data_IF_485065016096
#
_entry.id   IF_485065016096
#
_cell.length_a   1.000
_cell.length_b   1.000
_cell.length_c   1.000
_cell.angle_alpha   90.00
_cell.angle_beta   90.00
_cell.angle_gamma   90.00
#
_symmetry.space_group_name_H-M   'P 1'
#
loop_
_entity.id
_entity.type
_entity.pdbx_description
1 polymer ?
#
# COMPACT_ATOMS: atom_id res chain seq x y z
N UNK A 1 1.17 -14.42 -16.98
CA UNK A 1 1.46 -12.85 -16.11
C UNK A 1 1.72 -13.44 -14.92
N UNK A 2 2.71 -13.25 -13.54
CA UNK A 2 2.76 -13.82 -12.80
C UNK A 2 2.84 -12.55 -11.95
N UNK A 3 2.01 -12.38 -10.71
CA UNK A 3 2.00 -11.32 -9.42
C UNK A 3 2.14 -11.68 -8.44
N UNK A 4 3.49 -10.74 -7.58
CA UNK A 4 3.84 -11.10 -6.73
C UNK A 4 2.92 -9.94 -5.24
N UNK A 5 2.04 -10.61 -4.60
CA UNK A 5 1.01 -9.59 -3.82
C UNK A 5 1.29 -9.25 -2.14
N UNK A 6 1.65 -8.35 -1.43
CA UNK A 6 2.24 -8.58 -0.06
C UNK A 6 1.11 -8.06 1.04
N UNK A 7 1.35 -8.81 2.01
CA UNK A 7 0.96 -8.73 3.09
C UNK A 7 1.35 -8.18 4.32
N UNK A 8 1.41 -7.37 4.99
CA UNK A 8 2.12 -6.72 5.91
C UNK A 8 0.87 -7.04 7.71
N UNK A 9 1.47 -8.08 8.50
CA UNK A 9 0.37 -7.83 9.57
C UNK A 9 0.86 -8.63 10.65
N UNK A 10 1.25 -7.84 11.58
CA UNK A 10 1.96 -8.27 13.11
C UNK A 10 0.57 -8.16 13.89
N UNK A 11 0.90 -8.94 14.87
CA UNK A 11 -0.22 -8.94 16.24
C UNK A 11 -1.20 -9.14 15.70
N UNK A 12 -2.50 -7.61 15.87
CA UNK A 12 -3.75 -8.00 16.27
C UNK A 12 -4.45 -8.21 14.05
N UNK A 13 -3.58 -7.61 13.50
CA UNK A 13 -3.08 -7.24 11.91
C UNK A 13 -3.61 -9.05 11.44
N UNK A 14 -2.57 -10.07 11.83
CA UNK A 14 -2.75 -11.27 11.44
C UNK A 14 -4.51 -11.89 10.92
N UNK A 15 -5.42 -11.45 12.13
CA UNK A 15 -6.55 -11.83 12.05
C UNK A 15 -7.18 -11.51 10.47
N UNK A 16 -6.77 -10.61 10.05
CA UNK A 16 -7.17 -10.33 8.26
C UNK A 16 -6.94 -11.39 7.54
N UNK A 17 -5.48 -12.23 8.34
CA UNK A 17 -5.36 -13.01 6.78
C UNK A 17 -5.98 -14.25 6.04
N UNK A 18 -7.09 -14.37 6.78
CA UNK A 18 -7.96 -15.90 6.41
C UNK A 18 -9.05 -15.41 5.47
N UNK A 19 -9.88 -14.21 5.11
CA UNK A 19 -11.22 -13.39 5.19
C UNK A 19 -10.04 -12.74 3.49
N UNK A 20 -8.99 -11.61 3.97
CA UNK A 20 -7.75 -11.57 2.63
C UNK A 20 -7.46 -12.35 1.72
N UNK A 21 -6.98 -13.42 2.21
CA UNK A 21 -6.73 -14.95 0.96
C UNK A 21 -7.57 -14.91 0.56
N UNK A 22 -8.75 -15.55 1.02
CA UNK A 22 -10.37 -15.92 0.21
C UNK A 22 -10.58 -15.15 -0.75
N UNK A 23 -10.47 -13.63 -0.62
CA UNK A 23 -11.14 -12.61 -1.16
C UNK A 23 -10.35 -12.28 -2.42
N UNK A 24 -9.15 -12.42 -2.06
CA UNK A 24 -7.96 -12.43 -2.86
C UNK A 24 -8.11 -13.84 -3.88
N UNK A 25 -7.66 -14.56 -3.77
CA UNK A 25 -8.28 -15.77 -4.93
C UNK A 25 -9.45 -15.54 -5.83
N UNK A 26 -10.50 -15.29 -4.74
CA UNK A 26 -11.69 -15.10 -5.52
C UNK A 26 -12.21 -13.86 -6.81
N UNK A 27 -11.39 -12.80 -6.38
CA UNK A 27 -11.86 -11.81 -6.81
C UNK A 27 -10.78 -10.80 -7.76
N UNK A 28 -9.61 -11.03 -6.81
CA UNK A 28 -8.43 -10.52 -7.31
C UNK A 28 -7.66 -10.98 -8.60
N UNK A 29 -7.67 -10.60 -9.94
CA UNK A 29 -7.24 -11.05 -10.84
C UNK A 29 -7.49 -12.89 -10.93
N UNK A 30 -8.51 -13.14 -11.28
CA UNK A 30 -8.79 -14.46 -10.84
C UNK A 30 -8.05 -15.63 -12.10
N UNK A 31 -7.33 -15.34 -13.32
CA UNK A 31 -6.94 -15.93 -14.09
C UNK A 31 -5.79 -15.85 -13.70
N UNK A 32 -4.91 -15.27 -12.78
CA UNK A 32 -3.74 -14.50 -12.48
C UNK A 32 -2.96 -16.19 -11.74
N UNK A 33 -1.52 -16.16 -12.10
CA UNK A 33 -0.56 -16.76 -11.16
C UNK A 33 -0.07 -15.64 -10.12
N UNK A 34 -0.77 -16.13 -8.66
CA UNK A 34 -0.36 -15.09 -7.50
C UNK A 34 0.58 -15.79 -6.56
N UNK A 35 1.63 -14.99 -6.02
CA UNK A 35 2.61 -15.22 -4.67
C UNK A 35 2.19 -14.71 -3.90
N UNK A 36 1.23 -14.57 -2.53
CA UNK A 36 1.58 -14.05 -1.66
C UNK A 36 2.23 -14.22 -0.66
N UNK A 37 3.04 -13.04 0.19
CA UNK A 37 4.63 -12.69 0.60
C UNK A 37 3.60 -12.38 1.97
N UNK A 38 3.38 -12.67 3.05
CA UNK A 38 2.72 -12.49 4.17
C UNK A 38 4.01 -12.61 5.13
N UNK A 39 4.00 -11.15 5.39
CA UNK A 39 5.25 -10.91 7.05
C UNK A 39 4.14 -10.58 7.81
N UNK A 40 4.67 -11.49 9.02
CA UNK A 40 4.33 -11.76 10.14
C UNK A 40 5.07 -12.40 11.64
N UNK A 41 4.35 -11.79 12.76
CA UNK A 41 5.11 -12.51 13.88
C UNK A 41 4.34 -14.10 14.29
N UNK A 42 3.30 -13.88 13.97
CA UNK A 42 1.95 -14.84 14.19
C UNK A 42 2.89 -16.38 13.81
N UNK A 43 2.41 -17.76 14.15
CA UNK A 43 2.70 -18.59 13.20
C UNK A 43 1.72 -19.18 12.29
N UNK A 44 2.04 -19.48 10.61
CA UNK A 44 1.20 -19.66 10.12
C UNK A 44 1.02 -21.88 10.03
N UNK A 45 0.16 -22.49 10.85
CA UNK A 45 0.18 -24.12 10.56
C UNK A 45 -0.33 -24.42 9.26
N UNK A 46 -0.95 -24.10 8.66
CA UNK A 46 -0.64 -24.70 7.48
C UNK A 46 -1.45 -23.50 5.94
N UNK A 47 -0.18 -23.49 5.06
CA UNK A 47 -0.44 -22.47 4.03
C UNK A 47 -0.36 -22.85 2.78
N UNK A 48 -1.77 -22.55 1.94
CA UNK A 48 -1.61 -22.22 0.66
C UNK A 48 -0.07 -22.64 -0.09
N UNK A 49 0.20 -23.52 -1.26
CA UNK A 49 1.40 -23.59 -1.84
C UNK A 49 1.91 -21.99 -2.40
N UNK A 50 1.16 -21.48 -2.76
CA UNK A 50 1.26 -19.87 -2.81
C UNK A 50 1.41 -18.80 -2.19
N UNK A 51 1.22 -18.97 -0.94
CA UNK A 51 1.21 -18.42 0.46
C UNK A 51 2.86 -18.92 0.87
N UNK A 52 3.66 -17.76 0.96
CA UNK A 52 5.02 -17.55 1.19
C UNK A 52 5.16 -16.79 2.51
N UNK A 53 5.44 -17.28 3.79
CA UNK A 53 5.44 -16.79 5.01
C UNK A 53 6.37 -15.97 5.02
N UNK A 54 7.40 -14.61 5.86
CA UNK A 54 8.30 -14.21 6.26
C UNK A 54 8.42 -14.21 7.72
N UNK A 55 8.97 -14.23 8.63
CA UNK A 55 9.00 -13.85 10.06
C UNK A 55 9.42 -11.99 9.79
N UNK A 56 8.49 -11.66 10.58
CA UNK A 56 8.35 -10.24 10.72
C UNK A 56 7.97 -9.87 12.14
N UNK A 57 8.89 -9.42 13.17
CA UNK A 57 9.20 -8.53 14.63
C UNK A 57 8.16 -7.83 14.30
N UNK A 58 6.81 -7.44 15.24
CA UNK A 58 5.99 -6.88 15.63
C UNK A 58 6.89 -5.17 15.88
N UNK A 59 6.38 -4.46 15.45
CA UNK A 59 7.15 -3.11 16.09
C UNK A 59 5.80 -2.13 15.91
N UNK A 60 6.14 -1.05 17.09
CA UNK A 60 4.97 -0.89 17.48
C UNK A 60 5.06 1.03 16.50
N UNK A 61 3.71 1.09 16.72
CA UNK A 61 2.61 2.26 15.26
C UNK A 61 3.79 3.77 15.30
N UNK A 62 4.36 4.05 15.06
CA UNK A 62 4.46 3.84 13.11
C UNK A 62 5.51 3.52 13.17
N UNK A 63 6.00 2.65 13.30
CA UNK A 63 7.20 2.18 12.62
C UNK A 63 7.09 0.88 11.52
N UNK A 64 6.11 0.21 11.96
CA UNK A 64 5.57 -1.15 11.34
C UNK A 64 5.10 -0.75 9.95
N UNK A 65 4.56 0.77 9.45
CA UNK A 65 4.20 1.42 8.25
C UNK A 65 5.64 2.18 7.33
N UNK A 66 6.12 2.60 8.57
CA UNK A 66 7.06 3.64 8.22
C UNK A 66 8.61 2.87 7.55
N UNK A 67 8.61 1.67 8.22
CA UNK A 67 9.76 0.66 7.55
C UNK A 67 9.35 -0.44 7.06
N UNK A 68 8.16 0.17 6.02
CA UNK A 68 7.37 -1.26 5.02
C UNK A 68 8.09 -1.28 4.13
N UNK A 69 8.89 -0.67 3.39
CA UNK A 69 10.02 -0.71 2.41
C UNK A 69 11.19 -1.70 2.61
N UNK A 70 11.76 -1.62 4.08
CA UNK A 70 12.52 -2.52 4.27
C UNK A 70 12.31 -4.24 4.58
N UNK A 71 10.85 -3.97 4.91
CA UNK A 71 10.32 -5.38 5.08
C UNK A 71 10.15 -5.97 3.95
N UNK A 72 9.57 -5.25 3.55
CA UNK A 72 9.43 -5.87 1.83
C UNK A 72 10.53 -6.11 1.14
N UNK A 73 11.66 -5.47 1.10
CA UNK A 73 13.18 -5.97 0.80
C UNK A 73 13.32 -7.29 1.07
N UNK A 74 12.99 -7.29 2.12
CA UNK A 74 13.40 -9.77 2.72
C UNK A 74 13.06 -10.39 1.80
N UNK A 75 12.01 -10.03 0.99
CA UNK A 75 11.06 -11.17 -0.41
C UNK A 75 11.93 -10.23 -1.84
N UNK A 76 12.64 -9.39 -1.69
CA UNK A 76 13.23 -9.58 -2.97
C UNK A 76 13.44 -10.53 -3.94
N UNK A 77 14.42 -11.13 -3.69
CA UNK A 77 14.27 -12.48 -4.29
C UNK A 77 12.97 -13.46 -5.25
N UNK A 78 12.05 -13.10 -4.11
CA UNK A 78 10.75 -13.93 -5.12
C UNK A 78 9.85 -13.05 -5.51
N UNK A 79 10.32 -11.32 -5.48
CA UNK A 79 9.26 -10.77 -5.90
C UNK A 79 10.20 -10.50 -7.40
N UNK A 80 11.53 -10.43 -7.51
CA UNK A 80 12.23 -10.83 -8.46
C UNK A 80 11.84 -11.84 -9.94
N UNK A 81 11.35 -12.86 -9.22
CA UNK A 81 10.55 -14.16 -10.12
C UNK A 81 9.33 -13.78 -10.52
N UNK A 82 8.63 -12.33 -10.39
CA UNK A 82 7.28 -12.24 -11.11
C UNK A 82 7.13 -11.01 -12.30
N UNK A 83 6.08 -10.54 -12.37
CA UNK A 83 6.33 -9.90 -13.06
C UNK A 83 5.71 -8.40 -13.19
N UNK A 84 4.66 -8.49 -11.88
CA UNK A 84 4.07 -7.46 -10.62
C UNK A 84 4.22 -7.65 -9.61
N UNK A 85 4.58 -6.36 -8.93
CA UNK A 85 4.38 -6.63 -7.48
C UNK A 85 3.01 -5.14 -7.16
N UNK A 86 2.35 -5.91 -6.32
CA UNK A 86 0.99 -5.48 -5.91
C UNK A 86 1.28 -5.57 -4.24
N UNK A 87 1.24 -4.41 -3.28
CA UNK A 87 0.50 -4.15 -2.19
C UNK A 87 -0.28 -3.66 -1.79
N UNK A 88 -0.79 -4.26 -0.81
CA UNK A 88 -2.27 -4.24 -0.27
C UNK A 88 -2.63 -4.35 1.46
N UNK A 89 -3.16 -3.12 1.93
CA UNK A 89 -3.00 -3.01 3.07
C UNK A 89 -3.70 -4.42 4.15
N UNK A 90 -3.48 -5.39 5.30
CA UNK A 90 -4.16 -5.82 5.54
C UNK A 90 -5.07 -6.12 5.95
N UNK A 91 -5.95 -5.06 6.40
CA UNK A 91 -7.27 -4.58 6.90
C UNK A 91 -8.38 -4.28 5.31
N UNK A 92 -7.59 -4.78 4.61
CA UNK A 92 -8.51 -4.30 2.96
C UNK A 92 -9.08 -5.32 2.57
N UNK A 93 -10.07 -6.15 1.76
CA UNK A 93 -11.14 -6.71 1.56
C UNK A 93 -11.01 -6.29 -0.10
N UNK A 94 -10.77 -7.46 -0.54
CA UNK A 94 -11.91 -7.37 -2.18
C UNK A 94 -12.72 -7.76 -2.38
N UNK A 95 -13.89 -7.01 -2.98
CA UNK A 95 -15.48 -7.16 -2.97
C UNK A 95 -15.63 -7.85 -4.23
N UNK A 96 -15.40 -6.96 -4.83
CA UNK A 96 -15.58 -7.50 -6.66
C UNK A 96 -14.75 -7.75 -7.40
N UNK A 97 -14.83 -8.58 -8.65
CA UNK A 97 -14.10 -8.90 -9.49
C UNK A 97 -13.48 -7.82 -10.39
N UNK A 98 -12.19 -7.90 -9.87
CA UNK A 98 -10.88 -7.00 -10.80
C UNK A 98 -10.27 -7.53 -11.84
N UNK A 99 -10.30 -7.55 -12.91
CA UNK A 99 -9.21 -7.90 -14.05
C UNK A 99 -8.02 -7.86 -14.38
N UNK A 100 -7.23 -7.98 -15.20
CA UNK A 100 -5.84 -7.38 -15.28
C UNK A 100 -6.27 -6.15 -16.27
N UNK A 101 -6.76 -6.08 -17.27
CA UNK A 101 -7.45 -5.14 -17.81
C UNK A 101 -7.96 -3.38 -17.25
N UNK A 102 -8.24 -4.04 -16.64
CA UNK A 102 -8.79 -2.93 -15.57
C UNK A 102 -7.73 -2.36 -14.31
N UNK A 103 -7.22 -3.67 -14.46
CA UNK A 103 -5.93 -2.89 -13.03
C UNK A 103 -4.68 -2.53 -13.32
N UNK A 104 -4.46 -2.83 -14.47
CA UNK A 104 -2.96 -2.57 -14.88
C UNK A 104 -3.16 -2.13 -16.37
N UNK A 105 -1.79 -0.81 -16.63
CA UNK A 105 -1.77 -0.18 -17.66
C UNK A 105 -0.54 -0.42 -18.08
N UNK A 106 -0.28 -1.88 -19.03
CA UNK A 106 1.27 -1.89 -19.41
C UNK A 106 2.01 -1.00 -20.17
N UNK A 107 1.31 0.64 -20.18
CA UNK A 107 2.36 1.41 -20.96
C UNK A 107 3.22 1.99 -19.75
N UNK A 108 2.77 1.65 -18.45
CA UNK A 108 2.76 2.57 -17.01
C UNK A 108 4.26 1.77 -16.66
N UNK A 109 4.88 2.37 -15.66
CA UNK A 109 5.44 1.02 -14.39
C UNK A 109 5.27 1.03 -12.97
N UNK A 110 4.34 2.17 -12.98
CA UNK A 110 3.96 2.19 -11.42
C UNK A 110 2.17 2.28 -11.44
N UNK A 111 1.62 2.05 -10.57
CA UNK A 111 0.06 2.69 -10.21
C UNK A 111 0.01 2.56 -8.73
N UNK A 112 -0.76 3.26 -8.47
CA UNK A 112 -1.46 3.89 -6.94
C UNK A 112 -2.50 4.36 -6.96
N UNK A 113 -3.14 4.28 -6.09
CA UNK A 113 -4.80 4.60 -5.91
C UNK A 113 -4.95 5.91 -5.17
N UNK A 114 -5.98 6.77 -6.14
CA UNK A 114 -6.40 8.24 -5.75
C UNK A 114 -6.93 7.99 -4.10
N UNK A 115 -6.29 9.21 -2.77
CA UNK A 115 -6.86 8.85 -1.98
C UNK A 115 -8.29 9.41 -1.91
N UNK A 116 -9.64 8.19 -1.68
CA UNK A 116 -10.72 8.96 -1.73
C UNK A 116 -11.49 10.46 -0.97
N UNK A 117 -10.69 10.43 0.09
CA UNK A 117 -11.25 11.61 1.04
C UNK A 117 -10.55 12.98 0.08
N UNK A 118 -9.54 12.86 -1.16
CA UNK A 118 -8.66 14.04 -1.59
C UNK A 118 -10.02 13.81 -2.79
N UNK A 119 -10.00 12.95 -3.34
CA UNK A 119 -10.94 12.92 -4.19
C UNK A 119 -12.37 13.34 -4.36
N UNK A 120 -12.98 13.00 -3.04
CA UNK A 120 -14.25 13.71 -2.84
C UNK A 120 -13.80 14.72 -2.49
N UNK A 121 -12.96 15.87 -2.20
CA UNK A 121 -12.84 17.08 -1.87
C UNK A 121 -13.37 17.33 -0.33
N UNK A 122 -12.87 16.38 0.63
CA UNK A 122 -13.55 16.41 1.69
C UNK A 122 -12.69 17.70 2.60
N UNK A 123 -13.35 18.30 3.66
CA UNK A 123 -12.78 19.37 4.15
C UNK A 123 -11.86 18.84 5.02
N UNK A 124 -10.66 19.62 5.23
CA UNK A 124 -9.69 19.43 5.64
C UNK A 124 -10.17 19.37 7.47
N UNK A 125 -9.59 18.44 8.06
CA UNK A 125 -9.67 18.30 9.20
C UNK A 125 -8.99 17.88 9.94
N UNK A 126 -8.12 18.31 11.05
CA UNK A 126 -6.68 17.54 12.09
C UNK A 126 -6.89 15.72 11.85
N UNK A 127 -8.09 14.95 11.96
CA UNK A 127 -8.09 13.73 11.70
C UNK A 127 -8.44 13.25 10.28
N UNK A 128 -8.20 13.74 9.21
CA UNK A 128 -8.58 13.54 7.63
C UNK A 128 -7.17 12.85 7.35
N UNK A 129 -6.78 11.66 6.86
CA UNK A 129 -5.64 11.43 6.01
C UNK A 129 -5.66 12.32 4.93
N UNK A 130 -4.69 12.83 3.99
CA UNK A 130 -4.16 13.80 3.21
C UNK A 130 -4.17 14.45 3.30
N UNK A 131 -2.73 14.85 3.98
CA UNK A 131 -2.44 16.16 4.12
C UNK A 131 -0.57 15.85 3.53
N UNK A 132 -0.10 16.68 2.41
CA UNK A 132 1.49 16.54 2.01
C UNK A 132 2.44 16.38 3.06
N UNK A 133 3.33 15.84 3.13
CA UNK A 133 4.56 16.17 4.29
C UNK A 133 5.45 17.59 3.24
N UNK A 134 5.06 18.74 4.30
CA UNK A 134 6.14 20.26 4.09
C UNK A 134 7.22 20.52 4.68
N UNK A 135 7.50 19.14 5.56
CA UNK A 135 8.41 19.20 6.73
C UNK A 135 10.01 19.80 5.00
N UNK A 136 10.57 20.76 5.57
CA UNK A 136 11.94 20.95 4.63
C UNK A 136 13.19 19.84 4.81
N UNK A 137 13.18 19.27 5.91
CA UNK A 137 13.98 17.99 6.32
C UNK A 137 13.10 16.71 5.77
N UNK A 138 11.93 16.67 5.57
CA UNK A 138 11.73 15.16 5.10
C UNK A 138 12.21 14.87 3.81
N UNK A 139 12.67 14.20 3.44
CA UNK A 139 12.55 13.42 2.21
C UNK A 139 11.56 13.36 1.24
N UNK A 140 10.40 13.25 2.23
CA UNK A 140 8.79 13.06 1.54
C UNK A 140 8.33 15.00 1.26
N UNK A 141 9.07 15.55 1.35
CA UNK A 141 8.66 16.92 1.62
C UNK A 141 8.21 17.66 -0.12
N UNK A 142 7.03 18.02 0.07
CA UNK A 142 6.19 18.67 -1.24
C UNK A 142 6.55 20.31 -1.22
N UNK A 143 6.54 20.47 -2.35
CA UNK A 143 7.13 22.09 -2.58
C UNK A 143 6.44 22.79 -3.24
N UNK A 144 5.79 24.22 -3.55
CA UNK A 144 5.47 24.98 -4.19
C UNK A 144 5.26 24.49 -6.23
N UNK A 145 6.53 23.47 -5.74
CA UNK A 145 6.72 23.45 -7.67
C UNK A 145 6.23 22.05 -7.38
N UNK A 146 5.72 21.25 -6.74
CA UNK A 146 4.98 19.70 -7.02
C UNK A 146 3.68 19.97 -7.66
N UNK A 147 3.29 19.18 -8.54
CA UNK A 147 2.03 18.85 -8.81
C UNK A 147 0.92 18.40 -7.56
N UNK A 148 0.16 18.82 -6.84
CA UNK A 148 -0.33 17.98 -5.80
C UNK A 148 -1.84 17.68 -6.52
N UNK A 149 -2.22 17.85 -7.47
CA UNK A 149 -3.19 17.09 -8.20
C UNK A 149 -4.03 16.27 -7.41
N UNK A 150 -3.50 15.43 -7.52
CA UNK A 150 -3.54 14.08 -6.99
C UNK A 150 -2.93 13.50 -5.79
N UNK A 151 -3.89 13.05 -4.53
CA UNK A 151 -3.04 12.22 -3.22
C UNK A 151 -3.02 11.17 -3.57
N UNK A 152 -2.34 10.56 -3.28
CA UNK A 152 -1.93 8.69 -3.35
C UNK A 152 -2.17 8.19 -2.00
N UNK A 153 -2.91 6.91 -1.39
CA UNK A 153 -3.14 6.41 -0.36
C UNK A 153 -2.40 5.29 -0.08
N UNK A 154 -1.86 5.24 0.67
CA UNK A 154 -0.66 4.04 1.22
C UNK A 154 -1.07 2.94 0.89
N UNK A 155 -2.72 2.52 1.22
CA UNK A 155 -2.70 1.31 0.89
C UNK A 155 -3.07 0.46 -0.55
N UNK A 156 -2.62 1.01 -1.15
CA UNK A 156 -2.55 -0.08 -2.33
C UNK A 156 -1.64 0.77 -3.07
N UNK A 157 -0.87 0.16 -3.99
CA UNK A 157 0.56 0.35 -4.88
C UNK A 157 1.17 -0.97 -5.39
N UNK A 158 2.00 -0.16 -6.41
CA UNK A 158 2.66 -1.59 -6.90
C UNK A 158 2.79 -1.04 -8.08
N UNK A 159 4.12 -1.98 -9.05
CA UNK A 159 4.05 -1.57 -10.26
C UNK A 159 5.19 -2.97 -10.77
N UNK A 160 5.46 -2.69 -12.17
CA UNK A 160 6.53 -3.90 -12.86
C UNK A 160 7.27 -3.86 -12.19
N UNK A 161 7.85 -5.18 -12.02
CA UNK A 161 9.59 -5.46 -11.51
C UNK A 161 10.46 -5.37 -13.12
N UNK A 162 11.50 -5.05 -12.82
CA UNK A 162 12.05 -4.51 -11.91
C UNK A 162 11.97 -2.88 -11.27
N UNK A 163 10.82 -2.45 -11.98
CA UNK A 163 10.95 -1.11 -11.65
C UNK A 163 10.46 -0.47 -10.54
N UNK A 164 9.62 -1.43 -9.69
CA UNK A 164 8.99 -1.16 -8.44
C UNK A 164 9.94 -1.57 -7.50
N UNK A 165 11.12 -2.34 -7.98
CA UNK A 165 12.42 -3.07 -6.51
C UNK A 165 12.74 -1.54 -6.70
N UNK A 166 13.28 -1.02 -7.66
CA UNK A 166 14.29 -0.18 -7.22
C UNK A 166 13.18 1.30 -6.64
N UNK A 167 12.05 1.61 -6.95
CA UNK A 167 11.21 2.56 -6.11
C UNK A 167 11.19 2.55 -4.65
N UNK A 168 11.08 0.84 -4.70
CA UNK A 168 11.28 0.26 -3.23
C UNK A 168 12.62 0.52 -2.18
N UNK A 169 13.43 0.17 -2.95
CA UNK A 169 14.93 0.89 -2.38
C UNK A 169 15.11 2.01 -2.52
N UNK A 170 14.69 3.02 -3.31
CA UNK A 170 14.83 4.49 -3.43
C UNK A 170 14.24 4.67 -1.66
N UNK A 171 12.54 4.29 -1.80
CA UNK A 171 11.34 4.54 -0.65
C UNK A 171 12.13 4.30 0.63
N UNK A 172 13.10 3.48 0.97
CA UNK A 172 13.78 2.62 1.80
C UNK A 172 14.84 3.45 2.06
N UNK A 173 15.88 4.28 1.66
CA UNK A 173 17.00 4.77 1.46
C UNK A 173 16.18 6.21 2.07
N UNK A 174 15.05 6.87 1.73
CA UNK A 174 14.30 7.97 1.77
C UNK A 174 14.04 8.07 3.12
N UNK A 175 13.23 7.08 3.85
CA UNK A 175 12.83 6.69 5.03
C UNK A 175 14.62 6.71 6.05
N UNK A 176 14.72 5.73 5.80
CA UNK A 176 16.24 6.06 6.51
C UNK A 176 16.73 6.97 6.98
N UNK A 177 17.13 7.87 6.28
CA UNK A 177 17.72 8.99 6.39
C UNK A 177 16.90 10.03 6.74
N UNK A 178 15.70 9.82 6.88
CA UNK A 178 14.68 10.84 7.84
C UNK A 178 14.90 10.49 8.96
N UNK A 179 14.81 9.03 9.34
CA UNK A 179 15.04 8.56 10.67
C UNK A 179 16.65 8.65 11.35
N UNK A 180 17.66 9.21 10.76
CA UNK A 180 19.03 9.81 10.75
C UNK A 180 18.65 11.14 11.25
N UNK A 181 17.99 11.76 10.49
CA UNK A 181 17.75 12.91 10.93
C UNK A 181 16.78 13.21 12.33
N UNK A 182 16.24 12.40 13.00
CA UNK A 182 15.14 12.58 13.45
C UNK A 182 13.82 13.34 13.24
N UNK A 183 13.56 12.64 11.90
CA UNK A 183 12.35 13.01 11.20
C UNK A 183 11.53 12.43 10.42
N UNK A 184 10.21 12.21 11.43
CA UNK A 184 9.00 11.37 10.47
C UNK A 184 8.34 12.04 10.27
N UNK A 185 7.42 11.47 8.70
CA UNK A 185 6.93 12.07 8.20
C UNK A 185 5.30 12.13 8.34
N UNK A 186 4.73 13.27 8.24
CA UNK A 186 3.57 13.36 8.81
C UNK A 186 2.61 12.19 8.22
N UNK A 187 2.73 11.60 7.34
CA UNK A 187 1.58 10.02 7.01
C UNK A 187 3.21 8.91 6.65
N UNK A 188 4.07 8.77 7.39
CA UNK A 188 4.94 8.05 7.51
C UNK A 188 5.33 7.72 5.79
N UNK A 189 5.46 6.28 5.64
CA UNK A 189 5.61 5.51 3.98
C UNK A 189 4.82 6.28 2.95
N UNK A 190 3.72 6.62 3.43
CA UNK A 190 2.44 7.00 2.76
C UNK A 190 2.95 8.67 2.28
N UNK A 191 4.07 9.70 3.16
CA UNK A 191 4.10 10.53 2.36
C UNK A 191 5.50 10.91 1.99
N UNK A 192 6.37 9.31 1.56
CA UNK A 192 7.47 8.98 0.92
C UNK A 192 7.04 8.75 -0.43
N UNK A 193 5.91 7.70 -0.71
CA UNK A 193 5.07 7.47 -1.63
C UNK A 193 5.14 8.40 -2.40
N UNK A 194 3.55 9.82 -2.18
CA UNK A 194 3.33 10.26 -2.83
C UNK A 194 4.39 11.49 -3.37
N UNK A 195 5.64 11.61 -2.35
CA UNK A 195 6.77 12.23 -3.23
C UNK A 195 7.18 11.47 -4.73
N UNK A 196 7.30 10.20 -4.61
CA UNK A 196 7.68 9.48 -5.68
C UNK A 196 6.80 9.73 -7.01
N UNK A 197 5.86 9.21 -6.36
CA UNK A 197 4.25 9.31 -7.45
C UNK A 197 4.17 10.55 -7.80
N UNK A 198 4.56 11.80 -7.08
CA UNK A 198 4.36 13.10 -7.80
C UNK A 198 5.61 13.12 -8.74
N UNK A 199 7.02 13.03 -8.60
CA UNK A 199 7.98 13.15 -9.13
C UNK A 199 7.96 12.50 -10.68
N UNK A 200 7.30 10.99 -10.38
CA UNK A 200 7.04 10.06 -11.38
C UNK A 200 5.75 9.72 -12.16
N UNK A 201 4.94 11.16 -12.29
CA UNK A 201 3.50 10.85 -12.19
C UNK A 201 3.16 10.56 -14.15
N UNK A 202 4.08 10.81 -14.68
CA UNK A 202 3.81 10.66 -16.19
C UNK A 202 3.86 8.86 -16.23
N UNK A 203 4.54 8.43 -15.38
CA UNK A 203 4.85 6.85 -15.42
C UNK A 203 4.08 5.96 -14.40
N UNK A 204 3.22 6.55 -13.63
CA UNK A 204 2.04 5.91 -13.00
C UNK A 204 0.89 5.87 -13.01
N UNK A 205 0.32 4.94 -13.24
CA UNK A 205 -1.32 4.48 -13.54
C UNK A 205 -2.35 4.76 -12.39
N UNK A 206 -3.29 6.06 -12.32
CA UNK A 206 -3.74 6.38 -11.00
C UNK A 206 -4.95 5.25 -11.18
N UNK A 207 -5.23 4.30 -10.25
CA UNK A 207 -6.13 3.35 -9.82
C UNK A 207 -7.44 4.58 -9.28
N UNK A 208 -8.75 4.77 -9.83
CA UNK A 208 -9.89 5.28 -8.83
C UNK A 208 -10.19 4.93 -7.39
N UNK A 209 -10.79 5.82 -6.60
CA UNK A 209 -10.84 5.72 -5.27
C UNK A 209 -11.80 4.18 -4.76
N UNK A 210 -12.97 3.69 -5.80
CA UNK A 210 -13.07 2.47 -5.97
C UNK A 210 -12.02 1.28 -5.23
N UNK A 211 -10.92 0.78 -5.50
CA UNK A 211 -10.12 0.23 -4.85
C UNK A 211 -9.36 0.69 -3.97
N UNK A 212 -10.25 1.92 -3.13
CA UNK A 212 -9.48 2.36 -1.82
C UNK A 212 -10.60 2.78 -0.88
N UNK A 213 -11.68 2.25 -1.06
CA UNK A 213 -13.03 2.58 -0.32
C UNK A 213 -13.28 2.17 1.24
N UNK A 214 -13.13 3.33 1.46
CA UNK A 214 -13.49 3.92 3.48
C UNK A 214 -14.85 3.30 4.03
N UNK A 215 -14.65 2.27 4.22
CA UNK A 215 -15.97 1.58 5.06
C UNK A 215 -16.31 2.96 6.12
N UNK A 216 -15.38 3.29 6.86
CA UNK A 216 -16.00 4.49 7.75
C UNK A 216 -16.19 5.44 7.21
N UNK A 217 -16.02 5.95 5.77
CA UNK A 217 -16.91 7.29 5.29
C UNK A 217 -17.91 6.92 4.05
N UNK A 218 -18.36 5.38 4.08
CA UNK A 218 -19.18 4.93 3.13
C UNK A 218 -20.39 5.92 2.65
N UNK A 219 -20.49 6.33 3.56
CA UNK A 219 -21.85 7.96 3.45
C UNK A 219 -21.28 8.84 2.56
N UNK A 220 -20.24 9.12 2.62
CA UNK A 220 -19.96 10.44 1.49
C UNK A 220 -18.93 9.51 -0.24
N UNK A 221 -19.07 8.70 -0.01
CA UNK A 221 -18.87 7.66 -1.39
C UNK A 221 -20.07 7.59 -2.33
N UNK A 222 -19.68 8.12 -3.25
CA UNK A 222 -20.92 7.74 -4.87
C UNK A 222 -20.69 7.32 -5.38
N UNK A 223 -19.46 6.15 -5.60
CA UNK A 223 -19.04 5.01 -6.26
C UNK A 223 -19.06 3.84 -5.44
N UNK A 224 -19.03 2.93 -6.77
CA UNK A 224 -19.23 0.94 -6.05
C UNK A 224 -17.78 0.86 -5.15
N UNK A 225 -17.75 -0.05 -4.43
CA UNK A 225 -16.59 -0.55 -3.80
C UNK A 225 -15.69 -1.55 -4.58
N UNK A 226 -14.59 -2.01 -5.15
CA UNK A 226 -14.16 -2.84 -5.44
C UNK A 226 -13.07 -3.74 -4.17
N UNK A 227 -12.14 -2.37 -3.77
CA UNK A 227 -11.34 -3.02 -2.85
C UNK A 227 -11.95 -2.15 -1.39
N UNK A 228 -12.66 -3.08 -0.43
CA UNK A 228 -12.88 -1.65 0.95
C UNK A 228 -11.50 -2.15 1.88
N UNK A 229 -11.42 -0.90 2.61
CA UNK A 229 -10.54 -0.61 4.12
C UNK A 229 -11.21 -0.83 4.84
N UNK A 230 -11.30 -1.84 5.92
CA UNK A 230 -12.26 -2.14 7.01
C UNK A 230 -12.34 -0.93 7.94
N UNK A 231 -13.52 -0.53 8.56
CA UNK A 231 -13.53 0.35 9.82
C UNK A 231 -12.83 -0.86 10.73
N UNK A 232 -11.76 -0.26 11.99
CA UNK A 232 -11.10 -1.15 13.13
C UNK A 232 -11.10 0.19 13.72
N UNK A 233 -10.76 -0.56 15.06
CA UNK A 233 -10.39 0.04 16.14
C UNK A 233 -8.89 0.78 16.50
N UNK A 234 -8.49 1.25 15.89
CA UNK A 234 -7.21 1.91 16.25
C UNK A 234 -6.32 1.47 17.58
N UNK A 235 -7.23 1.98 18.68
CA UNK A 235 -6.65 1.87 19.85
C UNK A 235 -6.14 0.00 20.12
N UNK A 236 -6.99 -1.09 19.56
CA UNK A 236 -6.53 -2.77 19.21
C UNK A 236 -5.31 -2.79 18.39
N UNK A 237 -5.46 -2.00 17.55
CA UNK A 237 -4.29 -2.09 16.10
C UNK A 237 -2.75 -1.58 16.35
N UNK A 238 -3.10 -0.58 16.72
CA UNK A 238 -1.69 0.53 17.08
C UNK A 238 -1.27 0.79 18.38
N UNK A 239 -0.83 -0.72 18.52
CA UNK A 239 -0.04 -1.07 20.19
C UNK A 239 1.34 -1.42 19.96
#
# INVERSE_FOLDING_TARGET
>A
MKVAICFIGTGEYLNFLPNYYENLEKYFLPNVEKTILVFTDGELNETPDNLIPYHQEHLEWPYITLTRFEIIQKAKDIISQNDWFVFIDADALVVDTITEEEFFDNTKSFFGVHHPCHYLQMPPHDQLPGAFEINPLSRACITDNDDTSVYYQGCLWGGKVPAVLDMIGELEDRVKKDLDDNVIAVWHDESHLNKFFIQNKDNVHLLDPSFAYPEVFETYCNFEPKIVHLAKNNSKYHV
#
